data_IF_381039851147
#
_entry.id   IF_381039851147
#
_cell.length_a   1.000
_cell.length_b   1.000
_cell.length_c   1.000
_cell.angle_alpha   90.00
_cell.angle_beta   90.00
_cell.angle_gamma   90.00
#
_symmetry.space_group_name_H-M   'P 1'
#
loop_
_entity.id
_entity.type
_entity.pdbx_description
1 polymer ?
#
# COMPACT_ATOMS: atom_id res chain seq x y z
N UNK A 1 -39.97 37.94 37.56
CA UNK A 1 -38.74 38.22 36.70
C UNK A 1 -38.51 36.52 36.15
N UNK A 2 -38.85 36.29 34.66
CA UNK A 2 -38.61 35.00 34.26
C UNK A 2 -36.95 35.10 33.17
N UNK A 3 -35.96 34.73 33.70
CA UNK A 3 -34.81 34.73 32.76
C UNK A 3 -34.83 33.47 31.62
N UNK A 4 -34.83 33.86 30.62
CA UNK A 4 -34.75 33.07 29.96
C UNK A 4 -33.20 32.80 29.23
N UNK A 5 -32.92 31.81 29.40
CA UNK A 5 -31.51 31.16 29.14
C UNK A 5 -31.17 31.08 27.72
N UNK A 6 -30.26 31.43 27.31
CA UNK A 6 -30.02 31.30 25.46
C UNK A 6 -30.15 29.62 25.18
N UNK A 7 -30.25 29.90 24.01
CA UNK A 7 -30.14 28.63 23.27
C UNK A 7 -29.05 27.78 22.91
N UNK A 8 -28.24 27.78 23.45
CA UNK A 8 -26.73 26.74 23.96
C UNK A 8 -26.47 25.49 22.58
N UNK A 9 -27.97 24.65 22.72
CA UNK A 9 -27.90 23.70 22.31
C UNK A 9 -27.87 23.58 20.71
N UNK A 10 -28.28 24.54 19.83
CA UNK A 10 -27.63 24.49 18.00
C UNK A 10 -26.65 24.66 17.81
N UNK A 11 -25.58 25.22 18.47
CA UNK A 11 -24.18 25.46 18.06
C UNK A 11 -23.17 24.17 18.26
N UNK A 12 -22.96 23.72 19.10
CA UNK A 12 -23.08 22.21 20.13
C UNK A 12 -23.38 20.95 18.55
N UNK A 13 -25.05 20.68 18.06
CA UNK A 13 -25.21 20.24 17.15
C UNK A 13 -24.49 20.45 16.13
N UNK A 14 -24.58 21.59 15.67
CA UNK A 14 -23.43 22.11 13.89
C UNK A 14 -22.06 21.50 14.30
N UNK A 15 -21.59 21.81 15.17
CA UNK A 15 -20.20 21.52 15.59
C UNK A 15 -19.85 19.71 15.44
N UNK A 16 -20.64 19.11 15.84
CA UNK A 16 -20.67 17.88 16.00
C UNK A 16 -20.58 17.25 14.49
N UNK A 17 -21.62 17.32 13.90
CA UNK A 17 -22.19 17.13 12.26
C UNK A 17 -20.81 17.60 11.62
N UNK A 18 -20.63 19.27 11.81
CA UNK A 18 -19.34 19.56 11.11
C UNK A 18 -18.15 18.47 11.53
N UNK A 19 -17.99 18.09 12.78
CA UNK A 19 -16.50 17.23 13.18
C UNK A 19 -16.77 15.84 12.33
N UNK A 20 -18.27 15.55 12.28
CA UNK A 20 -18.36 13.76 11.74
C UNK A 20 -18.68 14.02 10.17
N UNK A 21 -18.63 15.32 9.56
CA UNK A 21 -18.34 15.09 7.95
C UNK A 21 -16.72 15.42 7.97
N UNK A 22 -15.91 15.76 8.62
CA UNK A 22 -14.14 15.59 8.09
C UNK A 22 -13.69 14.25 9.02
N UNK A 23 -14.62 13.80 10.05
CA UNK A 23 -14.10 12.43 10.07
C UNK A 23 -13.73 11.65 8.60
N UNK A 24 -15.00 11.17 8.00
CA UNK A 24 -16.05 10.59 7.54
C UNK A 24 -14.64 11.21 5.88
N UNK A 25 -14.06 12.28 5.78
CA UNK A 25 -13.08 12.25 4.63
C UNK A 25 -11.86 11.86 4.78
N UNK A 26 -11.57 10.78 5.20
CA UNK A 26 -10.23 10.39 5.56
C UNK A 26 -9.27 10.08 3.69
N UNK A 27 -8.96 10.35 3.15
CA UNK A 27 -8.24 9.49 1.79
C UNK A 27 -7.44 8.59 2.24
N UNK A 28 -8.04 7.40 1.74
CA UNK A 28 -7.65 5.93 2.08
C UNK A 28 -6.20 5.72 1.54
N UNK A 29 -5.33 6.39 1.97
CA UNK A 29 -4.03 5.98 1.90
C UNK A 29 -3.52 4.99 2.13
N UNK A 30 -3.43 3.98 0.97
CA UNK A 30 -2.62 2.95 0.39
C UNK A 30 -1.17 2.99 0.58
N UNK A 31 0.01 3.66 1.57
CA UNK A 31 0.93 3.55 1.66
C UNK A 31 1.35 2.48 3.28
N UNK A 32 1.77 1.59 2.62
CA UNK A 32 2.18 0.76 3.54
C UNK A 32 3.83 0.91 4.19
N UNK A 33 4.12 0.90 5.30
CA UNK A 33 5.37 0.57 5.74
C UNK A 33 5.34 -0.40 6.58
N UNK A 34 6.86 -1.13 6.53
CA UNK A 34 7.11 -2.17 7.22
C UNK A 34 8.68 -2.09 6.95
N UNK A 35 9.38 -2.66 8.18
CA UNK A 35 10.63 -3.26 8.19
C UNK A 35 10.77 -4.91 7.76
N UNK A 36 12.34 -4.98 6.99
CA UNK A 36 12.60 -6.24 7.03
C UNK A 36 13.92 -6.72 7.56
N UNK A 37 14.29 -7.44 8.09
CA UNK A 37 15.72 -8.36 8.66
C UNK A 37 16.35 -8.75 7.35
N UNK A 38 17.84 -8.39 7.36
CA UNK A 38 18.38 -9.92 6.57
C UNK A 38 18.02 -11.11 6.70
N UNK A 39 17.89 -11.51 5.41
CA UNK A 39 17.56 -13.11 4.83
C UNK A 39 16.33 -13.61 5.50
N UNK A 40 15.31 -12.76 5.24
CA UNK A 40 13.71 -12.32 5.33
C UNK A 40 13.15 -11.89 3.99
N UNK A 41 11.89 -12.44 4.10
CA UNK A 41 10.75 -12.06 2.62
C UNK A 41 9.43 -11.80 3.45
N UNK A 42 9.08 -10.63 2.89
CA UNK A 42 7.88 -10.49 2.95
C UNK A 42 6.91 -10.14 2.00
N UNK A 43 5.88 -10.92 1.85
CA UNK A 43 4.94 -11.03 0.54
C UNK A 43 3.83 -9.90 0.75
N UNK A 44 3.36 -8.79 0.14
CA UNK A 44 1.81 -8.46 -0.04
C UNK A 44 0.83 -8.90 -1.22
N UNK A 45 -0.13 -9.41 -1.03
CA UNK A 45 -1.12 -9.85 -1.74
C UNK A 45 -2.48 -8.70 -2.16
N UNK A 46 -2.58 -8.64 -3.62
CA UNK A 46 -3.79 -7.71 -3.81
C UNK A 46 -4.76 -9.02 -4.73
N UNK A 47 -6.08 -9.13 -4.50
CA UNK A 47 -7.29 -9.99 -5.14
C UNK A 47 -7.03 -8.65 -6.44
N UNK A 48 -7.05 -9.16 -7.66
CA UNK A 48 -7.10 -8.44 -9.18
C UNK A 48 -7.66 -8.97 -10.60
N UNK A 49 -8.68 -8.19 -10.72
CA UNK A 49 -9.45 -8.88 -11.76
C UNK A 49 -8.81 -8.56 -13.03
N UNK A 50 -9.13 -9.46 -13.87
CA UNK A 50 -8.83 -9.41 -15.67
C UNK A 50 -8.51 -8.34 -16.25
N UNK A 51 -8.31 -7.52 -16.95
CA UNK A 51 -8.16 -6.00 -17.37
C UNK A 51 -7.80 -4.84 -16.89
N UNK A 52 -8.24 -4.97 -14.94
CA UNK A 52 -7.83 -3.66 -14.17
C UNK A 52 -6.19 -3.56 -14.36
N UNK A 53 -5.90 -2.32 -13.80
CA UNK A 53 -4.35 -2.08 -14.02
C UNK A 53 -3.84 -2.16 -12.52
N UNK A 54 -2.89 -2.67 -12.16
CA UNK A 54 -2.10 -2.08 -10.95
C UNK A 54 -0.82 -1.50 -11.16
N UNK A 55 -0.55 -0.53 -10.04
CA UNK A 55 0.34 0.85 -10.02
C UNK A 55 1.07 0.44 -8.89
N UNK A 56 2.21 0.53 -8.87
CA UNK A 56 2.71 0.03 -7.44
C UNK A 56 4.12 1.30 -7.78
N UNK A 57 4.32 1.82 -6.16
CA UNK A 57 5.78 2.81 -5.96
C UNK A 57 6.58 1.96 -5.24
N UNK A 58 7.66 1.67 -4.60
CA UNK A 58 8.18 1.41 -3.47
C UNK A 58 9.51 2.35 -3.07
N UNK A 59 10.48 2.11 -2.37
CA UNK A 59 11.20 2.97 -1.66
C UNK A 59 12.15 2.46 -0.38
N UNK A 60 12.98 2.33 -0.41
CA UNK A 60 13.72 2.31 1.31
C UNK A 60 13.40 3.61 2.28
N UNK A 61 13.28 3.34 3.36
CA UNK A 61 13.43 4.43 3.93
C UNK A 61 14.52 4.74 4.61
N UNK A 62 14.99 6.32 4.75
CA UNK A 62 16.43 6.53 5.02
C UNK A 62 16.43 6.48 6.22
N UNK A 63 17.42 5.96 6.82
CA UNK A 63 18.35 5.47 8.38
C UNK A 63 18.66 6.72 9.45
N UNK A 64 18.81 8.00 8.45
CA UNK A 64 19.43 8.59 9.47
C UNK A 64 18.29 9.95 9.06
N UNK A 65 17.43 10.60 10.42
CA UNK A 65 16.66 12.19 10.30
C UNK A 65 18.02 13.30 10.20
N UNK A 66 18.93 12.88 10.55
CA UNK A 66 19.50 13.78 10.48
C UNK A 66 20.79 14.03 9.56
N UNK A 67 20.58 13.56 8.26
CA UNK A 67 21.58 13.49 7.12
C UNK A 67 20.51 12.47 6.16
N UNK A 68 19.73 13.54 5.35
CA UNK A 68 18.65 12.88 4.10
C UNK A 68 19.40 12.35 3.19
N UNK A 69 20.43 13.12 2.76
CA UNK A 69 22.09 13.32 1.65
C UNK A 69 22.59 12.13 2.07
N UNK A 70 22.49 10.74 2.90
CA UNK A 70 22.93 9.91 3.09
C UNK A 70 23.15 8.86 2.02
N UNK A 71 24.18 8.50 1.24
CA UNK A 71 24.01 7.61 0.46
C UNK A 71 23.70 6.06 1.10
N UNK A 72 22.34 5.92 0.65
CA UNK A 72 21.55 4.21 1.42
C UNK A 72 22.91 3.18 1.01
N UNK A 73 23.57 2.51 2.21
CA UNK A 73 24.25 1.55 1.95
C UNK A 73 23.83 0.40 1.04
N UNK A 74 23.90 0.17 0.04
CA UNK A 74 24.08 -1.23 -1.03
C UNK A 74 23.47 -2.35 0.00
N UNK A 75 23.31 -2.65 1.44
CA UNK A 75 22.69 -3.61 1.99
C UNK A 75 21.69 -3.48 2.78
N UNK A 76 20.98 -1.95 1.94
CA UNK A 76 19.61 -1.39 2.20
C UNK A 76 18.93 -1.13 0.89
N UNK A 77 19.23 -1.64 -0.23
CA UNK A 77 18.22 -1.51 -1.21
C UNK A 77 17.55 -3.01 -1.24
N UNK A 78 16.46 -2.16 -2.60
CA UNK A 78 14.93 -3.34 -2.48
C UNK A 78 15.62 -4.64 -3.43
N UNK A 79 15.38 -5.73 -3.23
CA UNK A 79 14.86 -6.80 -4.04
C UNK A 79 13.33 -6.93 -4.20
N UNK A 80 12.83 -6.70 -5.03
CA UNK A 80 11.35 -6.98 -5.22
C UNK A 80 10.71 -7.50 -6.62
N UNK A 81 10.23 -8.63 -6.27
CA UNK A 81 9.25 -9.34 -7.34
C UNK A 81 8.05 -9.55 -7.13
N UNK A 82 7.46 -8.62 -8.13
CA UNK A 82 5.86 -8.75 -8.56
C UNK A 82 5.19 -10.08 -9.63
N UNK A 83 4.48 -10.97 -8.87
CA UNK A 83 4.32 -12.12 -9.95
C UNK A 83 2.55 -11.92 -9.96
N UNK A 84 1.99 -12.99 -11.07
CA UNK A 84 0.56 -13.06 -11.07
C UNK A 84 0.33 -14.51 -10.39
N UNK A 85 -1.24 -14.51 -10.18
CA UNK A 85 -1.72 -15.86 -9.99
C UNK A 85 -1.04 -17.15 -10.72
N UNK A 86 -1.06 -17.07 -11.52
CA UNK A 86 0.01 -18.49 -12.13
C UNK A 86 1.88 -18.41 -12.30
N UNK A 87 1.94 -17.47 -11.50
CA UNK A 87 3.14 -17.12 -10.99
C UNK A 87 4.22 -16.76 -12.53
N UNK A 88 3.71 -15.65 -13.21
CA UNK A 88 4.68 -15.28 -14.42
C UNK A 88 4.63 -13.77 -13.30
N UNK A 89 6.33 -13.21 -14.03
CA UNK A 89 6.86 -12.37 -13.04
C UNK A 89 6.43 -10.86 -14.00
N UNK A 90 5.77 -9.94 -13.12
CA UNK A 90 5.13 -8.32 -13.84
C UNK A 90 5.56 -7.61 -13.61
N UNK A 91 6.97 -7.71 -12.66
CA UNK A 91 8.29 -6.82 -11.99
C UNK A 91 9.08 -7.86 -11.51
N UNK A 92 9.90 -6.96 -11.63
CA UNK A 92 11.16 -7.16 -10.95
C UNK A 92 12.25 -6.34 -10.83
N UNK A 93 12.65 -6.09 -9.43
CA UNK A 93 13.60 -4.94 -9.02
C UNK A 93 14.74 -5.67 -8.45
N UNK A 94 15.97 -5.36 -8.51
CA UNK A 94 17.63 -5.98 -7.66
C UNK A 94 18.25 -4.77 -7.83
N UNK A 95 18.52 -4.64 -6.39
CA UNK A 95 19.31 -3.45 -5.96
C UNK A 95 19.24 -2.42 -6.17
N UNK A 96 18.04 -2.13 -5.81
CA UNK A 96 17.77 -0.58 -6.41
C UNK A 96 17.12 -0.23 -4.84
N UNK A 97 17.35 1.58 -4.70
CA UNK A 97 17.24 2.84 -3.56
C UNK A 97 15.17 2.58 -4.21
N UNK A 98 14.57 2.52 -4.96
CA UNK A 98 13.13 3.01 -5.60
C UNK A 98 12.83 2.26 -6.44
N UNK A 99 11.75 2.40 -7.09
CA UNK A 99 11.06 2.27 -8.12
C UNK A 99 9.38 2.40 -8.36
N UNK A 100 9.02 1.58 -9.50
CA UNK A 100 7.48 2.18 -9.59
C UNK A 100 7.27 0.62 -10.52
N UNK A 101 5.95 0.41 -10.47
CA UNK A 101 5.74 -0.66 -11.68
C UNK A 101 4.00 -0.08 -12.06
N UNK A 102 3.60 -0.65 -13.12
CA UNK A 102 2.56 -0.69 -13.67
C UNK A 102 2.62 -1.67 -14.88
N UNK A 103 0.99 -2.49 -14.77
CA UNK A 103 0.61 -3.39 -15.47
C UNK A 103 -0.78 -4.05 -15.51
N UNK A 104 -1.73 -4.30 -16.15
CA UNK A 104 -2.68 -4.56 -16.68
C UNK A 104 -2.68 -5.99 -16.36
N UNK A 105 -3.53 -6.29 -15.53
CA UNK A 105 -4.04 -8.42 -15.29
C UNK A 105 -4.39 -8.51 -16.21
N UNK A 106 -3.68 -10.15 -16.88
CA UNK A 106 -4.36 -10.63 -17.76
C UNK A 106 -4.91 -11.94 -17.27
N UNK A 107 -4.67 -12.00 -15.84
CA UNK A 107 -5.70 -13.42 -15.16
C UNK A 107 -6.05 -12.80 -13.71
N UNK A 108 -7.02 -13.22 -13.20
CA UNK A 108 -8.08 -12.71 -12.48
C UNK A 108 -7.23 -13.81 -11.02
N UNK A 109 -7.31 -12.91 -10.25
CA UNK A 109 -6.80 -13.29 -8.82
C UNK A 109 -5.99 -13.09 -8.14
N UNK A 110 -4.96 -13.57 -7.02
CA UNK A 110 -3.78 -12.97 -6.17
C UNK A 110 -2.34 -12.61 -6.77
N UNK A 111 -2.21 -11.58 -7.38
CA UNK A 111 -1.21 -10.84 -7.40
C UNK A 111 -0.29 -10.75 -6.04
N UNK A 112 0.97 -10.99 -6.35
CA UNK A 112 1.98 -11.21 -4.91
C UNK A 112 3.08 -10.13 -5.15
N UNK A 113 3.42 -9.18 -4.32
CA UNK A 113 4.39 -8.46 -4.27
C UNK A 113 5.57 -8.65 -3.14
N UNK A 114 6.33 -9.62 -3.52
CA UNK A 114 7.57 -9.94 -2.37
C UNK A 114 8.69 -9.35 -2.50
N UNK A 115 8.87 -8.73 -1.53
CA UNK A 115 10.47 -8.28 -0.69
C UNK A 115 11.21 -9.31 0.21
N UNK A 116 12.35 -8.67 -0.64
CA UNK A 116 14.13 -9.83 0.30
C UNK A 116 14.82 -9.03 0.59
N UNK A 117 15.11 -8.89 1.84
CA UNK A 117 16.35 -8.74 1.69
C UNK A 117 17.56 -9.51 2.12
N UNK A 118 18.68 -9.43 1.42
CA UNK A 118 19.97 -10.50 1.02
C UNK A 118 20.63 -10.86 2.89
N UNK A 119 21.12 -11.59 2.99
CA UNK A 119 21.81 -11.94 4.49
C UNK A 119 23.14 -11.27 4.56
N UNK A 120 23.26 -10.68 5.45
CA UNK A 120 24.54 -9.28 6.15
C UNK A 120 24.68 -9.85 7.85
N UNK A 121 25.85 -10.08 7.55
CA UNK A 121 26.25 -10.35 9.25
C UNK A 121 27.09 -8.68 9.61
N UNK A 122 27.25 -8.11 10.40
CA UNK A 122 25.32 -7.99 11.19
C UNK A 122 24.79 -8.51 10.41
N UNK A 123 23.22 -8.74 11.10
CA UNK A 123 22.30 -8.72 10.33
C UNK A 123 22.02 -7.16 10.24
N UNK A 124 21.37 -6.99 9.50
CA UNK A 124 20.18 -5.24 9.53
C UNK A 124 18.86 -5.14 8.90
N UNK A 125 18.00 -3.98 8.96
CA UNK A 125 16.88 -4.03 9.27
C UNK A 125 16.62 -2.62 8.27
N UNK A 126 15.99 -3.04 7.49
CA UNK A 126 15.29 -2.25 5.69
C UNK A 126 14.50 -1.90 6.57
N UNK A 127 14.06 -0.60 6.07
CA UNK A 127 12.52 -0.19 6.20
C UNK A 127 12.09 0.19 4.97
N UNK A 128 11.04 -0.31 4.42
CA UNK A 128 10.82 -0.11 3.07
C UNK A 128 9.09 0.68 3.29
N UNK A 129 8.98 1.49 2.14
CA UNK A 129 7.39 2.20 1.87
C UNK A 129 6.95 1.61 0.48
N UNK A 130 5.89 1.14 0.35
CA UNK A 130 5.21 0.45 -0.40
C UNK A 130 3.85 1.24 -0.55
N UNK A 131 3.52 2.21 -1.55
CA UNK A 131 2.42 1.93 -2.24
C UNK A 131 1.95 0.99 -3.21
N UNK A 132 0.65 0.07 -3.15
CA UNK A 132 -0.21 -0.02 -4.04
C UNK A 132 -1.87 -0.02 -3.99
N UNK A 133 -2.14 0.22 -5.46
CA UNK A 133 -3.12 0.76 -6.13
C UNK A 133 -3.46 -0.38 -7.15
N UNK A 134 -4.75 -1.12 -7.08
CA UNK A 134 -5.41 -2.16 -8.18
C UNK A 134 -7.01 -1.38 -8.66
N UNK A 135 -7.20 -1.62 -9.43
CA UNK A 135 -9.17 -1.93 -9.94
C UNK A 135 -9.73 -0.93 -10.60
N UNK A 136 -8.29 -0.34 -11.35
CA UNK A 136 -8.63 1.09 -12.66
C UNK A 136 -8.81 0.43 -14.10
N UNK A 137 -9.49 -0.17 -14.66
CA UNK A 137 -9.64 -0.24 -15.84
C UNK A 137 -8.88 0.47 -16.55
N UNK A 138 -8.03 -0.61 -17.63
CA UNK A 138 -7.15 0.04 -18.08
C UNK A 138 -7.70 1.05 -19.37
N UNK A 139 -8.66 0.91 -20.02
CA UNK A 139 -9.71 1.86 -20.43
C UNK A 139 -10.16 3.05 -20.29
N UNK A 140 -9.55 3.30 -18.90
CA UNK A 140 -10.13 4.74 -18.12
C UNK A 140 -9.07 5.06 -17.81
N UNK A 141 -7.93 5.17 -17.98
CA UNK A 141 -6.24 5.82 -17.88
C UNK A 141 -6.59 7.07 -18.60
N UNK A 142 -6.30 7.00 -19.84
CA UNK A 142 -6.49 8.41 -20.41
C UNK A 142 -6.95 9.63 -19.69
N UNK A 143 -8.53 9.17 -19.13
CA UNK A 143 -9.71 9.98 -18.35
C UNK A 143 -8.72 9.90 -17.14
N UNK A 144 -8.58 9.44 -16.36
CA UNK A 144 -8.12 9.43 -14.86
C UNK A 144 -6.77 10.38 -14.87
N UNK A 145 -5.77 10.62 -15.96
CA UNK A 145 -4.70 11.08 -15.70
C UNK A 145 -5.08 13.32 -16.02
N UNK A 146 -6.09 13.15 -16.76
CA UNK A 146 -6.61 14.54 -17.12
C UNK A 146 -7.78 15.00 -16.41
N UNK A 147 -8.41 13.82 -15.26
CA UNK A 147 -9.34 14.89 -14.42
C UNK A 147 -9.19 13.89 -13.13
N UNK A 148 -8.96 14.85 -12.17
CA UNK A 148 -8.84 14.77 -10.72
C UNK A 148 -10.02 13.86 -10.07
N UNK A 149 -11.06 13.17 -10.33
CA UNK A 149 -11.71 12.55 -10.29
C UNK A 149 -12.50 11.23 -10.39
N UNK A 150 -11.66 10.36 -9.34
CA UNK A 150 -12.21 8.82 -9.70
C UNK A 150 -13.80 8.40 -9.40
N UNK A 151 -14.38 8.06 -10.15
CA UNK A 151 -15.89 8.01 -10.15
C UNK A 151 -16.61 7.13 -9.28
N UNK A 152 -17.46 7.83 -8.87
CA UNK A 152 -17.84 6.31 -7.51
C UNK A 152 -19.16 5.98 -7.69
N UNK A 153 -19.24 5.03 -9.15
CA UNK A 153 -20.11 4.34 -9.62
C UNK A 153 -19.66 2.45 -9.04
N UNK A 154 -18.95 2.46 -8.79
CA UNK A 154 -18.66 0.62 -8.66
C UNK A 154 -18.11 0.66 -7.00
N UNK A 155 -19.04 -0.51 -6.58
CA UNK A 155 -19.18 -0.61 -5.65
C UNK A 155 -17.61 -0.84 -4.81
N UNK A 156 -17.15 -0.20 -4.27
CA UNK A 156 -15.40 0.04 -3.51
C UNK A 156 -15.94 -0.66 -2.11
N UNK A 157 -15.47 -2.27 -3.19
CA UNK A 157 -14.90 -3.49 -2.18
C UNK A 157 -13.58 -2.88 -1.64
N UNK A 158 -13.21 -2.51 -0.29
CA UNK A 158 -11.73 -2.75 0.02
C UNK A 158 -11.15 -3.62 -0.57
N UNK A 159 -10.34 -3.05 -1.71
CA UNK A 159 -8.94 -4.45 -1.53
C UNK A 159 -8.46 -4.85 -0.49
N UNK A 160 -8.23 -5.32 -0.06
CA UNK A 160 -7.81 -6.55 1.17
C UNK A 160 -6.44 -6.48 0.48
N UNK A 161 -5.43 -5.24 0.96
CA UNK A 161 -4.37 -5.49 1.33
C UNK A 161 -3.58 -5.91 2.39
N UNK A 162 -3.49 -7.42 2.12
CA UNK A 162 -3.35 -8.38 3.42
C UNK A 162 -2.44 -8.70 3.07
N UNK A 163 -1.39 -8.23 4.55
CA UNK A 163 0.26 -8.68 4.60
C UNK A 163 -0.31 -9.83 4.90
N UNK A 164 0.64 -10.57 4.08
CA UNK A 164 1.04 -12.34 3.84
C UNK A 164 2.33 -12.79 4.32
N UNK A 165 2.85 -12.80 5.64
CA UNK A 165 3.51 -13.30 6.40
C UNK A 165 3.78 -14.83 6.34
N UNK A 166 4.26 -15.20 5.09
CA UNK A 166 4.94 -16.64 5.22
C UNK A 166 6.26 -16.89 5.72
N UNK A 167 5.51 -17.03 6.68
CA UNK A 167 7.16 -17.25 7.32
C UNK A 167 8.16 -18.69 7.21
N UNK A 168 7.81 -19.06 6.44
CA UNK A 168 8.60 -20.35 5.22
C UNK A 168 8.81 -20.40 3.96
N UNK A 169 9.79 -20.64 3.26
CA UNK A 169 9.85 -20.92 2.14
C UNK A 169 9.36 -21.99 1.56
N UNK A 170 8.13 -21.57 0.26
CA UNK A 170 7.18 -22.90 -0.16
C UNK A 170 6.17 -23.46 0.74
N UNK A 171 5.66 -22.96 2.05
CA UNK A 171 4.19 -23.18 2.43
C UNK A 171 3.36 -21.76 2.45
N UNK A 172 2.16 -22.53 1.46
CA UNK A 172 0.72 -21.54 1.23
C UNK A 172 -0.42 -21.85 2.39
N UNK A 173 -0.20 -22.93 3.19
CA UNK A 173 -1.03 -23.20 4.14
C UNK A 173 -0.61 -22.79 5.75
N UNK A 174 -1.29 -21.04 5.65
CA UNK A 174 -1.17 -20.94 7.08
C UNK A 174 -0.50 -18.81 7.25
N UNK A 175 -1.17 -18.92 5.93
CA UNK A 175 -0.53 -16.93 5.79
C UNK A 175 -2.42 -16.53 6.05
N UNK A 176 -2.39 -15.84 7.90
CA UNK A 176 -3.49 -15.14 8.07
C UNK A 176 -3.20 -13.62 8.06
N UNK A 177 -4.48 -13.11 6.57
CA UNK A 177 -4.18 -11.53 6.05
C UNK A 177 -4.43 -10.86 7.37
N UNK A 178 -3.48 -9.90 7.86
CA UNK A 178 -3.81 -8.90 9.00
C UNK A 178 -3.88 -7.63 7.67
N UNK A 179 -4.96 -7.22 8.31
CA UNK A 179 -5.59 -6.10 7.99
C UNK A 179 -4.97 -4.96 8.85
N UNK A 180 -4.05 -4.05 8.28
CA UNK A 180 -3.72 -3.02 9.05
C UNK A 180 -4.97 -2.02 8.63
N UNK A 181 -5.26 -2.24 10.37
CA UNK A 181 -6.02 -0.77 10.53
C UNK A 181 -5.61 0.69 10.78
#
# INVERSE_FOLDING_TARGET
MAARRPRSRSVHSRALLFLAVLFSVSPSARSLRFDLESGHTKCISDEIKVGAMAVGKYHVVGHDPNSPDSQIPDSHLVFLRVTSPYGNSMHYAENVPSGHFAFTATEEGDYLACFWAPDHKPPVSVGFEFDWRSGVAAKDWPNVAKKGQVDVSTPLRLPRSCFVSCSIPNQWSGCHCWISM
#
